data_IF_900586795775
#
_entry.id   IF_900586795775
#
_cell.length_a   1.000
_cell.length_b   1.000
_cell.length_c   1.000
_cell.angle_alpha   90.00
_cell.angle_beta   90.00
_cell.angle_gamma   90.00
#
_symmetry.space_group_name_H-M   'P 1'
#
loop_
_entity.id
_entity.type
_entity.pdbx_description
1 polymer ?
#
# COMPACT_ATOMS: atom_id res chain seq x y z
N UNK A 1 1.59 -20.49 14.43
CA UNK A 1 2.48 -18.78 14.42
C UNK A 1 2.58 -19.03 16.30
N UNK A 2 4.22 -18.70 16.35
CA UNK A 2 4.84 -18.41 17.34
C UNK A 2 3.96 -17.07 18.03
N UNK A 3 3.78 -16.71 19.30
CA UNK A 3 3.36 -15.87 19.86
C UNK A 3 4.07 -14.49 19.87
N UNK A 4 5.50 -14.09 19.52
CA UNK A 4 6.58 -13.43 19.12
C UNK A 4 6.16 -13.12 17.90
N UNK A 5 6.06 -14.24 16.98
CA UNK A 5 5.81 -13.94 15.23
C UNK A 5 4.11 -12.91 15.09
N UNK A 6 3.28 -13.15 16.23
CA UNK A 6 2.25 -12.66 15.82
C UNK A 6 2.16 -11.08 16.93
N UNK A 7 2.98 -10.89 17.79
CA UNK A 7 3.17 -9.81 18.28
C UNK A 7 3.98 -8.72 17.26
N UNK A 8 5.14 -9.25 16.67
CA UNK A 8 6.02 -8.84 15.53
C UNK A 8 4.87 -7.91 14.63
N UNK A 9 3.91 -9.07 13.96
CA UNK A 9 3.05 -8.77 13.17
C UNK A 9 1.95 -7.33 13.17
N UNK A 10 1.29 -7.72 14.45
CA UNK A 10 0.55 -6.53 15.07
C UNK A 10 1.29 -4.91 15.21
N UNK A 11 2.44 -4.96 15.78
CA UNK A 11 3.61 -3.93 15.54
C UNK A 11 3.87 -3.03 14.08
N UNK A 12 3.58 -4.06 13.76
CA UNK A 12 4.55 -3.83 11.90
C UNK A 12 3.18 -3.48 11.41
N UNK A 13 1.97 -3.45 11.95
CA UNK A 13 0.58 -3.43 11.19
C UNK A 13 0.50 -1.99 11.65
N UNK A 14 0.32 -1.80 13.08
CA UNK A 14 0.08 -0.61 13.81
C UNK A 14 1.10 0.39 12.98
N UNK A 15 1.97 0.45 12.84
CA UNK A 15 3.33 1.45 12.55
C UNK A 15 2.89 1.32 11.03
N UNK A 16 2.49 0.71 10.17
CA UNK A 16 2.22 0.65 8.55
C UNK A 16 0.38 1.43 8.93
N UNK A 17 -0.33 1.70 9.49
CA UNK A 17 -1.20 2.19 9.93
C UNK A 17 -1.39 2.96 10.42
N UNK A 18 -0.23 3.65 11.12
CA UNK A 18 0.15 5.29 11.42
C UNK A 18 0.79 5.87 10.17
N UNK A 19 1.74 5.63 9.58
CA UNK A 19 2.50 5.95 8.19
C UNK A 19 1.32 6.36 7.27
N UNK A 20 0.13 5.23 6.67
CA UNK A 20 -0.62 5.87 5.85
C UNK A 20 -1.30 6.96 6.64
N UNK A 21 -1.89 7.09 7.57
CA UNK A 21 -2.37 8.38 8.29
C UNK A 21 -1.76 9.95 8.12
N UNK A 22 -0.32 9.81 8.67
CA UNK A 22 0.88 10.86 8.10
C UNK A 22 0.21 10.68 6.23
N UNK A 23 0.73 9.88 5.57
CA UNK A 23 0.24 10.21 3.83
C UNK A 23 -0.57 11.12 3.60
N UNK A 24 -1.66 10.24 4.18
CA UNK A 24 -3.31 10.83 4.00
C UNK A 24 -3.34 12.63 4.87
N UNK A 25 -3.00 12.48 5.40
CA UNK A 25 -3.27 14.07 6.31
C UNK A 25 -2.02 14.96 5.60
N UNK A 26 -1.24 14.87 5.17
CA UNK A 26 -0.31 15.47 3.98
C UNK A 26 -0.40 15.34 2.67
N UNK A 27 -1.46 14.65 2.12
CA UNK A 27 -1.92 14.62 0.72
C UNK A 27 -3.48 15.65 0.79
N UNK A 28 -3.78 16.11 1.88
CA UNK A 28 -5.22 16.42 2.11
C UNK A 28 -4.35 18.25 2.55
N UNK A 29 -3.49 18.32 3.23
CA UNK A 29 -2.78 19.66 3.48
C UNK A 29 -2.29 20.24 2.04
N UNK A 30 -1.51 19.22 0.98
CA UNK A 30 -1.02 19.30 -0.01
C UNK A 30 -1.72 20.03 -1.10
N UNK A 31 -2.84 19.36 -1.09
CA UNK A 31 -4.46 19.61 -1.81
C UNK A 31 -4.92 20.81 -1.49
N UNK A 32 -4.72 21.45 -0.16
CA UNK A 32 -5.31 22.63 0.27
C UNK A 32 -4.11 24.02 -0.28
N UNK A 33 -2.88 23.61 -0.24
CA UNK A 33 -1.67 24.32 -0.62
C UNK A 33 -1.70 24.79 -2.06
N UNK A 34 -1.93 23.76 -3.15
CA UNK A 34 -1.54 23.65 -4.40
C UNK A 34 -3.19 23.94 -5.14
N UNK A 35 -4.28 23.75 -4.31
CA UNK A 35 -5.77 24.29 -4.83
C UNK A 35 -6.38 23.36 -5.42
N UNK A 36 -7.76 23.12 -5.62
CA UNK A 36 -8.75 22.49 -5.96
C UNK A 36 -8.38 22.00 -7.33
N UNK A 37 -8.37 22.93 -8.18
CA UNK A 37 -8.18 22.43 -9.62
C UNK A 37 -6.55 22.26 -9.74
N UNK A 38 -5.46 22.67 -9.30
CA UNK A 38 -4.52 22.03 -9.39
C UNK A 38 -4.16 20.61 -9.29
N UNK A 39 -4.82 20.38 -8.37
CA UNK A 39 -5.06 18.62 -7.42
C UNK A 39 -5.57 18.10 -8.43
N UNK A 40 -6.75 18.37 -8.84
CA UNK A 40 -7.20 17.55 -9.77
C UNK A 40 -6.45 17.14 -11.26
N UNK A 41 -6.10 18.31 -11.95
CA UNK A 41 -4.97 18.47 -13.13
C UNK A 41 -3.93 17.50 -13.02
N UNK A 42 -3.09 17.58 -11.32
CA UNK A 42 -2.21 16.46 -11.21
C UNK A 42 -2.86 14.98 -10.96
N UNK A 43 -4.10 14.97 -10.37
CA UNK A 43 -4.41 13.78 -10.84
C UNK A 43 -5.04 12.59 -11.74
N UNK A 44 -5.14 13.55 -12.72
CA UNK A 44 -5.56 13.13 -14.14
C UNK A 44 -3.62 13.39 -15.27
N UNK A 45 -2.86 13.86 -14.77
CA UNK A 45 -1.72 13.37 -15.00
C UNK A 45 -0.89 12.18 -14.43
N UNK A 46 -1.31 11.87 -13.04
CA UNK A 46 -1.08 10.80 -12.33
C UNK A 46 -1.37 9.39 -13.47
N UNK A 47 -3.06 9.88 -13.53
CA UNK A 47 -3.39 8.31 -14.31
C UNK A 47 -3.34 8.51 -15.74
N UNK A 48 -2.60 9.28 -16.34
CA UNK A 48 -1.80 9.26 -17.51
C UNK A 48 -3.47 9.56 -18.72
N UNK A 49 -4.25 10.64 -17.75
CA UNK A 49 -5.59 10.95 -18.76
C UNK A 49 -5.53 11.74 -19.84
N UNK A 50 -3.98 12.25 -20.31
CA UNK A 50 -3.52 13.62 -21.22
C UNK A 50 -3.15 12.79 -22.31
N UNK A 51 -3.43 13.69 -23.32
CA UNK A 51 -2.69 13.42 -24.04
C UNK A 51 -1.01 13.65 -24.34
N UNK A 52 0.08 12.98 -25.08
CA UNK A 52 1.48 13.02 -24.44
C UNK A 52 2.14 14.64 -25.05
N UNK A 53 1.64 15.25 -25.42
CA UNK A 53 1.63 16.96 -25.85
C UNK A 53 1.61 17.37 -23.98
N UNK A 54 0.12 17.22 -24.06
CA UNK A 54 0.11 17.79 -22.25
C UNK A 54 0.63 17.49 -21.18
N UNK A 55 0.72 16.17 -21.59
CA UNK A 55 1.37 15.25 -20.51
C UNK A 55 3.30 16.00 -19.97
N UNK A 56 3.91 16.35 -21.49
CA UNK A 56 5.04 16.87 -21.18
C UNK A 56 4.83 18.97 -20.93
N UNK A 57 3.73 19.43 -21.26
CA UNK A 57 3.56 20.64 -20.96
C UNK A 57 2.93 20.84 -19.58
N UNK A 58 2.60 19.99 -18.92
CA UNK A 58 2.07 19.54 -17.38
C UNK A 58 3.24 19.62 -16.39
N UNK A 59 4.09 18.81 -17.38
CA UNK A 59 5.89 18.11 -16.25
C UNK A 59 6.51 19.76 -16.50
N UNK A 60 6.48 20.42 -17.14
CA UNK A 60 7.40 21.66 -17.35
C UNK A 60 6.81 22.48 -16.44
N UNK A 61 5.25 22.76 -15.94
CA UNK A 61 4.86 23.63 -14.53
C UNK A 61 4.89 22.90 -13.52
N UNK A 62 5.14 21.63 -13.29
CA UNK A 62 5.61 21.43 -11.97
C UNK A 62 6.28 22.27 -10.96
N UNK A 63 5.87 22.40 -9.97
CA UNK A 63 6.72 22.79 -8.98
C UNK A 63 7.22 22.22 -7.92
N UNK A 64 7.63 22.38 -6.43
CA UNK A 64 7.88 21.80 -5.67
C UNK A 64 6.73 20.80 -5.05
N UNK A 65 5.91 21.87 -4.46
CA UNK A 65 4.09 21.15 -3.68
C UNK A 65 3.73 19.94 -4.70
N UNK A 66 3.54 20.71 -6.13
CA UNK A 66 3.37 19.42 -7.21
C UNK A 66 3.47 18.19 -7.00
N UNK A 67 4.91 18.02 -6.97
CA UNK A 67 6.17 17.24 -7.10
C UNK A 67 6.00 16.16 -5.78
N UNK A 68 5.51 17.17 -4.73
CA UNK A 68 5.32 16.53 -3.47
C UNK A 68 3.86 16.09 -3.54
N UNK A 69 3.33 16.31 -4.05
CA UNK A 69 1.53 15.76 -3.90
C UNK A 69 1.70 14.37 -4.70
N UNK A 70 2.06 14.45 -5.98
CA UNK A 70 2.10 13.07 -6.94
C UNK A 70 2.95 11.82 -6.42
N UNK A 71 4.64 12.44 -5.12
CA UNK A 71 4.86 11.83 -4.35
C UNK A 71 3.99 11.02 -3.73
N UNK A 72 3.57 11.69 -2.59
CA UNK A 72 2.28 11.19 -1.49
C UNK A 72 1.48 10.16 -2.11
N UNK A 73 0.73 10.37 -3.09
CA UNK A 73 -0.10 9.79 -3.55
C UNK A 73 0.45 8.26 -4.19
N UNK A 74 1.48 8.49 -5.06
CA UNK A 74 2.28 7.01 -5.49
C UNK A 74 2.72 6.72 -4.09
N UNK A 75 2.92 7.32 -3.10
CA UNK A 75 3.31 6.18 -1.64
C UNK A 75 1.77 5.61 -1.13
N UNK A 76 0.70 6.39 -1.21
CA UNK A 76 -0.20 5.88 -0.57
C UNK A 76 -0.64 4.11 -1.54
N UNK A 77 -0.88 5.31 -2.97
CA UNK A 77 -1.50 3.28 -3.50
C UNK A 77 -0.03 2.33 -3.41
N UNK A 78 1.41 2.56 -3.50
CA UNK A 78 2.30 1.38 -3.21
C UNK A 78 1.95 0.76 -1.92
N UNK A 79 1.76 1.30 -0.55
CA UNK A 79 1.19 1.22 0.82
C UNK A 79 -0.15 -0.44 0.46
N UNK A 80 -0.94 0.47 -0.31
CA UNK A 80 -2.09 -0.21 -0.53
C UNK A 80 -2.02 -1.36 -1.34
N UNK A 81 -1.61 -1.48 -2.67
CA UNK A 81 -0.75 -2.59 -3.14
C UNK A 81 -0.30 -3.29 -2.27
N UNK A 82 0.96 -3.22 -1.19
CA UNK A 82 1.90 -3.92 -0.66
C UNK A 82 0.69 -4.44 0.65
N UNK A 83 -0.13 -3.86 1.25
CA UNK A 83 -1.04 -4.65 1.66
C UNK A 83 -1.97 -5.28 1.54
N UNK A 84 -2.15 -5.47 0.66
CA UNK A 84 -2.97 -6.19 -0.31
C UNK A 84 -2.45 -7.58 -0.87
N UNK A 85 -0.92 -7.42 -0.95
CA UNK A 85 -0.11 -8.63 -1.36
C UNK A 85 0.30 -9.44 -0.42
N UNK A 86 0.70 -8.38 0.98
CA UNK A 86 0.53 -9.33 2.48
C UNK A 86 -0.52 -10.09 3.11
N UNK A 87 -1.74 -9.26 2.65
CA UNK A 87 -3.03 -10.04 2.77
C UNK A 87 -3.44 -10.93 1.99
N UNK A 88 -2.80 -11.22 0.85
CA UNK A 88 -3.31 -12.57 -0.11
C UNK A 88 -2.07 -13.10 0.54
N UNK A 89 -0.82 -12.91 0.63
CA UNK A 89 0.12 -13.90 1.33
C UNK A 89 -0.18 -14.69 2.26
N UNK A 90 -0.55 -13.99 3.08
CA UNK A 90 -1.05 -14.53 4.43
C UNK A 90 -2.27 -15.48 4.25
N UNK A 91 -3.54 -15.07 3.94
CA UNK A 91 -4.87 -15.81 3.67
C UNK A 91 -4.06 -17.60 2.78
N UNK A 92 -2.70 -17.44 1.86
CA UNK A 92 -2.40 -18.57 1.32
C UNK A 92 -1.74 -19.21 2.17
N UNK A 93 -0.79 -18.63 2.99
CA UNK A 93 -0.36 -19.32 4.09
C UNK A 93 -0.74 -20.02 4.86
N UNK A 94 -1.86 -19.68 5.45
CA UNK A 94 -2.95 -20.26 6.28
C UNK A 94 -3.82 -21.39 5.63
N UNK A 95 -4.26 -21.20 4.58
CA UNK A 95 -4.97 -22.15 3.38
C UNK A 95 -3.89 -23.82 3.27
N UNK A 96 -2.61 -23.37 3.24
CA UNK A 96 -1.83 -24.28 3.01
C UNK A 96 -1.28 -24.96 4.38
N UNK A 97 -1.96 -24.50 4.91
CA UNK A 97 -1.76 -25.41 7.24
C UNK A 97 -2.68 -26.31 6.95
N UNK A 98 -4.14 -25.87 6.80
CA UNK A 98 -5.03 -26.85 6.69
C UNK A 98 -5.43 -27.83 5.87
N UNK A 99 -3.93 -28.65 4.91
CA UNK A 99 -4.06 -29.32 4.19
C UNK A 99 -2.69 -30.47 4.38
N UNK A 100 -2.51 -30.09 5.68
CA UNK A 100 -1.52 -30.92 6.54
C UNK A 100 -2.50 -31.77 7.56
N UNK A 101 -2.60 -32.97 7.23
CA UNK A 101 -3.19 -33.58 7.76
C UNK A 101 -1.90 -34.19 8.90
N UNK A 102 -1.87 -33.48 10.15
CA UNK A 102 -0.85 -34.13 10.99
C UNK A 102 -1.31 -35.55 12.08
N UNK A 103 -2.55 -35.87 11.83
CA UNK A 103 -2.97 -36.77 12.43
C UNK A 103 -2.23 -38.37 11.98
N UNK A 104 -1.69 -38.07 10.55
CA UNK A 104 -1.41 -39.40 9.97
C UNK A 104 -0.10 -39.86 10.66
N UNK A 105 0.81 -38.95 11.54
CA UNK A 105 2.28 -39.37 11.71
C UNK A 105 2.28 -40.24 12.81
N UNK A 106 0.58 -40.37 13.60
CA UNK A 106 0.80 -41.28 14.90
C UNK A 106 0.11 -42.62 14.98
N UNK A 107 0.40 -43.65 13.75
CA UNK A 107 0.15 -44.80 13.99
C UNK A 107 1.44 -45.46 14.68
N UNK A 108 1.59 -46.42 15.81
CA UNK A 108 2.62 -47.20 16.11
C UNK A 108 2.69 -48.65 15.24
N UNK A 109 3.42 -48.56 14.46
CA UNK A 109 3.69 -50.21 13.84
C UNK A 109 3.56 -51.53 14.89
N UNK A 110 2.07 -51.58 14.77
CA UNK A 110 2.40 -53.05 15.91
C UNK A 110 2.83 -54.23 14.89
N UNK A 111 4.07 -54.88 15.31
CA UNK A 111 4.58 -55.83 15.02
C UNK A 111 3.34 -57.10 14.93
#
# INVERSE_FOLDING_TARGET
MKPEDRAFLEETARALDASMRELEQESERLQEVVGEERAQELQAYLRREFEPVDIEEIRRTLDFDDRRLISVWIRIERNRARRVAAGRSAMTLNAGREDIDITAFDKPNKK
#
